data_IF_827968347122
#
_entry.id   IF_827968347122
#
_cell.length_a   1.000
_cell.length_b   1.000
_cell.length_c   1.000
_cell.angle_alpha   90.00
_cell.angle_beta   90.00
_cell.angle_gamma   90.00
#
_symmetry.space_group_name_H-M   'P 1'
#
loop_
_entity.id
_entity.type
_entity.pdbx_description
1 polymer ?
#
# COMPACT_ATOMS: atom_id res chain seq x y z
N UNK A 1 -0.61 20.21 9.72
CA UNK A 1 -1.83 19.75 10.30
C UNK A 1 -1.57 18.57 10.78
N UNK A 2 -2.38 18.03 11.98
CA UNK A 2 -2.16 16.94 12.58
C UNK A 2 -3.09 15.65 11.38
N UNK A 3 -2.57 14.86 11.29
CA UNK A 3 -3.01 13.58 10.68
C UNK A 3 -5.06 13.18 11.31
N UNK A 4 -5.95 13.50 10.09
CA UNK A 4 -7.07 12.59 10.74
C UNK A 4 -7.01 11.47 11.38
N UNK A 5 -7.81 11.36 12.41
CA UNK A 5 -8.23 10.28 13.23
C UNK A 5 -8.64 8.79 12.19
N UNK A 6 -9.14 9.22 11.51
CA UNK A 6 -9.77 8.02 10.50
C UNK A 6 -9.75 8.86 9.52
N UNK A 7 -10.39 7.32 8.42
CA UNK A 7 -10.35 7.91 7.02
C UNK A 7 -11.38 6.95 6.58
N UNK A 8 -11.62 7.16 5.39
CA UNK A 8 -12.73 6.25 4.64
C UNK A 8 -11.82 4.60 4.24
N UNK A 9 -12.50 3.48 4.91
CA UNK A 9 -11.90 2.34 4.78
C UNK A 9 -12.26 1.66 3.21
N UNK A 10 -12.64 2.12 2.56
CA UNK A 10 -13.45 2.09 1.09
C UNK A 10 -13.20 3.45 0.49
N UNK A 11 -12.85 3.78 -0.80
CA UNK A 11 -12.45 4.88 -2.10
C UNK A 11 -12.84 4.28 -3.15
N UNK A 12 -13.52 4.64 -3.92
CA UNK A 12 -13.47 4.46 -5.84
C UNK A 12 -12.52 4.09 -6.05
N UNK A 13 -12.74 2.90 -6.81
CA UNK A 13 -10.77 2.52 -7.44
C UNK A 13 -10.54 3.36 -8.86
N UNK A 14 -11.33 3.82 -9.35
CA UNK A 14 -10.69 4.77 -10.48
C UNK A 14 -10.20 5.96 -9.89
N UNK A 15 -9.44 6.28 -10.60
CA UNK A 15 -8.23 7.71 -10.20
C UNK A 15 -9.50 8.79 -9.93
N UNK A 16 -10.11 8.75 -11.22
CA UNK A 16 -11.07 10.09 -11.53
C UNK A 16 -12.16 10.62 -10.56
N UNK A 17 -12.46 9.21 -9.87
CA UNK A 17 -13.93 9.00 -9.00
C UNK A 17 -13.32 9.52 -8.12
N UNK A 18 -11.84 9.32 -6.92
CA UNK A 18 -11.18 8.86 -5.80
C UNK A 18 -10.84 10.71 -5.70
N UNK A 19 -10.49 10.70 -6.81
CA UNK A 19 -9.81 12.41 -6.74
C UNK A 19 -11.39 13.28 -7.03
N UNK A 20 -12.27 13.26 -7.68
CA UNK A 20 -13.24 13.79 -6.98
C UNK A 20 -14.10 13.55 -5.57
N UNK A 21 -14.15 12.92 -5.08
CA UNK A 21 -14.26 12.70 -3.75
C UNK A 21 -12.95 13.50 -2.67
N UNK A 22 -11.68 13.26 -3.21
CA UNK A 22 -10.39 13.56 -2.29
C UNK A 22 -10.62 15.31 -1.74
N UNK A 23 -10.13 15.53 -1.11
CA UNK A 23 -10.29 16.93 -0.40
C UNK A 23 -8.24 17.11 -0.69
N UNK A 24 -7.88 16.90 -1.47
CA UNK A 24 -6.36 17.20 -1.69
C UNK A 24 -5.80 18.40 -1.74
N UNK A 25 -5.53 18.61 -1.17
CA UNK A 25 -4.86 20.23 -1.10
C UNK A 25 -3.03 20.33 -1.05
N UNK A 26 -2.36 20.07 -2.38
CA UNK A 26 -1.12 19.58 -2.04
C UNK A 26 -0.20 20.80 -1.10
N UNK A 27 0.20 20.11 -0.51
CA UNK A 27 1.29 21.20 0.70
C UNK A 27 2.26 20.43 0.97
N UNK A 28 3.44 21.23 1.45
CA UNK A 28 4.60 20.63 1.89
C UNK A 28 4.28 20.00 2.88
N UNK A 29 4.71 18.80 3.16
CA UNK A 29 4.91 18.28 4.49
C UNK A 29 6.35 17.59 4.79
N UNK A 30 6.85 18.07 6.08
CA UNK A 30 8.13 17.86 6.33
C UNK A 30 8.54 16.63 6.07
N UNK A 31 9.88 16.07 5.86
CA UNK A 31 10.22 14.10 6.25
C UNK A 31 10.22 13.71 7.60
N UNK A 32 10.04 15.01 8.11
CA UNK A 32 10.14 14.48 10.13
C UNK A 32 8.69 14.42 10.64
N UNK A 33 7.78 14.63 9.60
CA UNK A 33 6.44 14.48 9.73
C UNK A 33 5.93 13.12 9.58
N UNK A 34 6.56 13.05 8.55
CA UNK A 34 5.70 11.46 8.00
C UNK A 34 6.71 10.45 9.03
N UNK A 35 8.27 10.98 9.38
CA UNK A 35 9.14 9.96 9.41
C UNK A 35 8.85 9.74 11.08
N UNK A 36 7.61 10.54 12.00
CA UNK A 36 7.60 10.75 13.30
C UNK A 36 6.15 9.35 13.50
N UNK A 37 5.50 8.81 12.17
CA UNK A 37 4.55 8.07 12.43
C UNK A 37 4.93 6.80 12.86
N UNK A 38 5.24 6.23 13.64
CA UNK A 38 5.69 5.05 14.71
C UNK A 38 5.87 3.90 13.86
N UNK A 39 7.09 3.63 13.68
CA UNK A 39 7.30 2.37 13.01
C UNK A 39 7.36 1.36 13.81
N UNK A 40 6.40 0.79 14.75
CA UNK A 40 5.83 0.09 16.12
C UNK A 40 5.29 -0.97 15.31
N UNK A 41 4.43 -0.01 14.37
CA UNK A 41 3.95 -0.80 13.16
C UNK A 41 4.67 -1.42 12.19
N UNK A 42 5.96 -1.14 12.43
CA UNK A 42 6.79 -1.33 11.23
C UNK A 42 7.55 -3.14 10.83
N UNK A 43 7.18 -3.84 12.10
CA UNK A 43 6.88 -5.28 12.18
C UNK A 43 8.15 -5.41 11.88
N UNK A 44 9.69 -5.62 12.96
CA UNK A 44 10.73 -5.41 12.08
C UNK A 44 11.21 -6.92 11.58
N UNK A 45 10.58 -7.93 11.67
CA UNK A 45 10.57 -9.25 10.53
C UNK A 45 9.70 -8.89 9.37
N UNK A 46 8.99 -8.66 9.47
CA UNK A 46 8.34 -7.95 7.68
C UNK A 46 9.28 -7.01 7.33
N UNK A 47 9.94 -6.25 7.63
CA UNK A 47 11.21 -5.10 7.32
C UNK A 47 12.64 -6.04 7.10
N UNK A 48 13.06 -6.71 7.42
CA UNK A 48 14.02 -7.99 7.67
C UNK A 48 13.65 -8.65 6.58
N UNK A 49 12.36 -9.37 6.52
CA UNK A 49 12.07 -9.90 5.15
C UNK A 49 11.90 -9.68 3.72
N UNK A 50 11.27 -8.20 3.41
CA UNK A 50 11.22 -8.12 2.74
C UNK A 50 12.85 -6.96 1.92
N UNK A 51 13.49 -6.38 3.10
CA UNK A 51 14.84 -5.99 2.65
C UNK A 51 15.89 -7.41 1.87
N UNK A 52 15.97 -8.58 2.82
CA UNK A 52 16.27 -9.58 2.55
C UNK A 52 16.14 -10.27 0.98
N UNK A 53 15.00 -10.36 0.62
CA UNK A 53 13.97 -10.68 -0.40
C UNK A 53 13.84 -10.06 -2.15
N UNK A 54 13.77 -8.52 -1.43
CA UNK A 54 13.36 -7.64 -2.61
C UNK A 54 14.76 -7.40 -2.83
N UNK A 55 15.14 -6.95 -4.46
CA UNK A 55 16.59 -6.34 -5.06
C UNK A 55 16.44 -4.88 -4.84
N UNK A 56 18.05 -4.37 -4.24
CA UNK A 56 18.24 -3.25 -3.56
C UNK A 56 17.04 -2.09 -3.75
N UNK A 57 17.29 -1.83 -5.34
CA UNK A 57 16.48 -0.66 -5.87
C UNK A 57 15.06 -0.71 -5.58
N UNK A 58 14.79 -1.96 -5.87
CA UNK A 58 12.80 -1.82 -5.64
C UNK A 58 12.73 -1.90 -3.91
N UNK A 59 14.09 -2.13 -2.97
CA UNK A 59 13.36 -2.23 -2.10
C UNK A 59 13.30 0.08 -1.10
N UNK A 60 13.96 -0.01 -2.00
CA UNK A 60 14.26 1.71 -1.50
C UNK A 60 12.66 2.15 -2.39
N UNK A 61 12.13 1.74 -3.27
CA UNK A 61 11.18 2.37 -4.44
C UNK A 61 10.04 1.99 -3.42
N UNK A 62 9.79 0.53 -2.60
CA UNK A 62 8.98 0.13 -1.61
C UNK A 62 8.73 1.12 -0.24
N UNK A 63 9.76 1.60 0.13
CA UNK A 63 10.24 2.63 1.46
C UNK A 63 9.56 3.53 0.74
N UNK A 64 9.83 4.03 -0.28
CA UNK A 64 9.36 5.90 -0.80
C UNK A 64 7.87 5.51 -0.98
N UNK A 65 7.11 4.53 -1.38
CA UNK A 65 5.82 4.03 -1.45
C UNK A 65 4.96 4.11 -0.20
N UNK A 66 5.57 4.08 0.60
CA UNK A 66 4.79 4.15 2.46
C UNK A 66 4.66 5.75 2.64
N UNK A 67 6.30 6.34 2.36
CA UNK A 67 5.64 7.30 2.58
C UNK A 67 5.09 8.45 2.03
N UNK A 68 5.04 8.30 0.97
CA UNK A 68 3.90 9.04 -0.50
C UNK A 68 2.38 8.58 0.13
N UNK A 69 2.50 7.24 0.53
CA UNK A 69 0.94 7.01 1.09
C UNK A 69 0.68 8.37 2.50
N UNK A 70 1.84 8.32 2.77
CA UNK A 70 1.39 9.03 4.32
C UNK A 70 1.15 10.47 4.76
N UNK A 71 1.64 10.76 2.99
CA UNK A 71 1.88 12.35 2.48
C UNK A 71 0.46 12.58 2.27
N UNK A 72 0.10 11.52 1.05
CA UNK A 72 -1.54 11.95 0.63
C UNK A 72 -2.26 11.71 1.86
N UNK A 73 -2.39 10.83 2.81
CA UNK A 73 -3.21 10.58 3.88
C UNK A 73 -3.33 11.88 4.84
N UNK A 74 -2.25 12.82 4.78
CA UNK A 74 -1.62 14.15 5.60
C UNK A 74 -2.25 15.36 4.78
N UNK A 75 -2.65 15.40 3.12
CA UNK A 75 -2.54 16.14 2.43
C UNK A 75 -4.11 16.28 1.75
N UNK A 76 -5.27 15.52 2.45
CA UNK A 76 -6.68 15.16 2.53
C UNK A 76 -7.08 13.80 1.57
N UNK A 77 -7.02 12.68 1.65
CA UNK A 77 -7.52 11.40 1.57
C UNK A 77 -8.88 11.65 1.72
N UNK A 78 -9.39 10.37 1.14
CA UNK A 78 -10.97 10.79 1.68
C UNK A 78 -11.27 10.25 3.21
N UNK A 79 -12.19 11.14 4.01
CA UNK A 79 -12.33 10.72 5.66
C UNK A 79 -13.84 11.29 5.22
N UNK A 80 -14.81 10.59 6.42
CA UNK A 80 -15.98 11.23 6.90
C UNK A 80 -17.15 11.24 5.64
N UNK A 81 -17.08 10.44 4.62
CA UNK A 81 -18.15 9.83 3.62
C UNK A 81 -18.94 9.96 4.31
N UNK A 82 -20.23 10.24 4.14
CA UNK A 82 -21.79 9.71 4.51
C UNK A 82 -21.85 8.25 3.64
N UNK A 83 -22.60 7.22 4.98
CA UNK A 83 -22.21 5.75 4.53
C UNK A 83 -21.15 5.09 4.30
N UNK A 84 -20.08 5.46 4.10
CA UNK A 84 -18.92 5.08 4.18
C UNK A 84 -18.22 4.27 5.16
N UNK A 85 -18.06 2.99 5.54
CA UNK A 85 -17.22 2.45 6.91
C UNK A 85 -15.64 3.73 7.27
N UNK A 86 -15.64 4.02 8.25
CA UNK A 86 -14.43 4.19 8.50
C UNK A 86 -13.19 3.28 9.38
N UNK A 87 -11.58 3.68 8.85
CA UNK A 87 -10.68 2.76 9.41
C UNK A 87 -9.73 3.78 10.08
N UNK A 88 -9.88 3.58 10.92
CA UNK A 88 -8.42 4.45 12.35
C UNK A 88 -7.54 4.29 12.08
N UNK A 89 -6.93 5.54 11.95
CA UNK A 89 -5.35 5.78 11.13
C UNK A 89 -4.22 5.06 11.74
N UNK A 90 -4.44 4.39 13.13
CA UNK A 90 -3.01 3.52 13.28
C UNK A 90 -3.84 2.18 12.79
N UNK A 91 -4.97 1.77 12.72
CA UNK A 91 -4.95 0.52 11.76
C UNK A 91 -4.73 0.89 10.36
N UNK A 92 -5.06 1.70 9.26
CA UNK A 92 -4.55 1.90 8.07
C UNK A 92 -3.34 1.74 7.86
N UNK A 93 -2.46 2.35 8.68
CA UNK A 93 -0.97 2.87 9.07
C UNK A 93 -0.43 1.47 8.82
N UNK A 94 -1.07 0.45 9.56
CA UNK A 94 -0.83 -0.59 9.84
C UNK A 94 -0.55 -1.50 8.56
N UNK A 95 -1.89 -1.33 7.76
CA UNK A 95 -1.66 -2.61 6.93
C UNK A 95 -1.44 -1.87 5.54
N UNK A 96 -1.46 -0.18 5.55
CA UNK A 96 -0.42 0.16 4.61
C UNK A 96 1.17 0.06 4.57
N UNK A 97 1.50 -0.15 5.67
CA UNK A 97 3.22 -0.79 5.81
C UNK A 97 3.11 -1.54 5.26
N UNK A 98 2.60 -2.64 6.16
CA UNK A 98 2.67 -4.15 5.37
C UNK A 98 2.68 -4.35 3.69
N UNK A 99 1.67 -3.48 3.12
CA UNK A 99 1.35 -3.57 1.71
C UNK A 99 2.20 -2.72 1.04
N UNK A 100 2.86 -1.97 1.33
CA UNK A 100 3.70 -0.76 1.02
C UNK A 100 4.89 -1.93 0.52
N UNK A 101 6.01 -2.36 2.18
CA UNK A 101 7.11 -2.61 2.08
C UNK A 101 7.29 -4.64 1.34
N UNK A 102 5.87 -5.02 1.30
CA UNK A 102 5.95 -6.84 0.71
C UNK A 102 5.10 -6.49 -0.66
N UNK A 103 4.57 -5.48 -1.29
CA UNK A 103 3.60 -5.79 -2.81
C UNK A 103 4.72 -6.22 -3.50
N UNK A 104 6.26 -5.44 -3.53
CA UNK A 104 7.01 -6.31 -4.90
C UNK A 104 7.67 -7.13 -4.42
N UNK A 105 7.37 -8.06 -3.53
CA UNK A 105 8.58 -9.55 -2.92
C UNK A 105 8.17 -9.97 -4.47
N UNK A 106 7.48 -10.16 -5.35
CA UNK A 106 6.98 -11.59 -5.77
C UNK A 106 8.33 -10.99 -7.35
N UNK A 107 8.99 -9.94 -7.12
CA UNK A 107 10.32 -9.57 -7.62
C UNK A 107 11.40 -10.05 -7.20
N UNK A 108 11.20 -10.91 -6.56
CA UNK A 108 12.77 -11.64 -5.49
C UNK A 108 13.33 -12.39 -6.73
N UNK A 109 14.73 -12.37 -6.75
CA UNK A 109 15.68 -12.72 -7.64
C UNK A 109 16.79 -13.97 -6.87
N UNK A 110 16.02 -14.15 -5.29
CA UNK A 110 16.88 -15.05 -4.17
C UNK A 110 16.22 -16.29 -4.29
N UNK A 111 17.39 -16.83 -3.96
CA UNK A 111 17.05 -18.68 -4.11
C UNK A 111 15.70 -19.11 -2.97
N UNK A 112 15.53 -17.95 -1.86
CA UNK A 112 14.61 -18.20 -0.67
C UNK A 112 13.14 -18.23 -1.83
N UNK A 113 13.22 -16.96 -2.08
CA UNK A 113 11.96 -16.26 -2.89
C UNK A 113 11.66 -17.46 -4.10
N UNK A 114 12.51 -17.79 -4.98
CA UNK A 114 12.42 -18.66 -6.32
C UNK A 114 11.39 -20.20 -5.77
N UNK A 115 12.13 -20.46 -4.17
CA UNK A 115 11.58 -21.90 -3.73
C UNK A 115 10.17 -21.71 -3.60
N UNK A 116 9.30 -20.80 -3.56
CA UNK A 116 7.96 -20.34 -3.17
C UNK A 116 7.23 -21.65 -4.22
N UNK A 117 6.03 -22.36 -3.89
CA UNK A 117 5.31 -22.93 -5.01
C UNK A 117 4.63 -21.80 -5.98
N UNK A 118 4.61 -20.59 -5.52
CA UNK A 118 3.98 -19.86 -6.38
C UNK A 118 4.98 -18.69 -7.39
N UNK A 119 5.94 -18.73 -7.25
CA UNK A 119 6.63 -18.38 -8.05
C UNK A 119 6.63 -18.12 -9.10
N UNK A 120 6.22 -18.95 -10.08
CA UNK A 120 5.49 -19.53 -11.71
C UNK A 120 4.25 -18.33 -11.82
N UNK A 121 3.93 -17.77 -10.56
CA UNK A 121 2.76 -16.93 -10.92
C UNK A 121 3.13 -15.58 -11.10
N UNK A 122 2.35 -14.60 -11.46
CA UNK A 122 2.61 -12.83 -11.81
C UNK A 122 3.19 -12.51 -10.73
N UNK A 123 3.86 -11.31 -10.23
CA UNK A 123 4.50 -11.50 -9.36
C UNK A 123 3.92 -10.70 -8.47
N UNK A 124 2.53 -10.30 -8.49
CA UNK A 124 1.96 -9.59 -7.90
C UNK A 124 1.00 -11.23 -7.29
N UNK A 125 0.79 -11.71 -7.92
CA UNK A 125 0.31 -13.03 -7.16
C UNK A 125 1.48 -13.78 -6.05
N UNK A 126 2.37 -13.93 -6.42
CA UNK A 126 3.86 -14.52 -5.81
C UNK A 126 3.69 -13.85 -4.69
N UNK A 127 4.13 -12.23 -4.58
CA UNK A 127 4.41 -11.86 -3.80
C UNK A 127 3.44 -11.44 -2.40
N UNK A 128 2.18 -11.58 -3.02
CA UNK A 128 0.91 -12.07 -2.53
C UNK A 128 0.74 -13.45 -1.26
N UNK A 129 0.93 -14.65 -2.03
CA UNK A 129 1.00 -15.83 -1.54
C UNK A 129 2.52 -16.12 -0.35
N UNK A 130 3.59 -15.14 -0.85
CA UNK A 130 4.81 -15.21 0.59
C UNK A 130 4.38 -14.27 1.57
N UNK A 131 3.50 -13.00 0.98
CA UNK A 131 3.04 -11.84 2.49
C UNK A 131 2.16 -12.51 3.14
N UNK A 132 1.41 -13.43 2.70
CA UNK A 132 0.26 -14.16 3.60
C UNK A 132 1.04 -15.32 4.34
N UNK A 133 1.70 -16.20 3.96
CA UNK A 133 2.61 -17.25 4.75
C UNK A 133 3.29 -16.53 5.93
N UNK A 134 4.29 -15.46 4.92
CA UNK A 134 4.84 -14.52 6.04
C UNK A 134 3.94 -13.93 6.94
N UNK A 135 3.19 -13.12 7.32
CA UNK A 135 1.93 -12.85 8.16
C UNK A 135 1.23 -13.85 8.99
N UNK A 136 1.23 -14.55 8.37
CA UNK A 136 0.79 -15.75 9.05
C UNK A 136 1.37 -16.43 10.38
N UNK A 137 2.81 -16.13 9.78
CA UNK A 137 4.04 -16.60 10.73
C UNK A 137 4.46 -15.77 11.97
N UNK A 138 4.58 -14.37 11.28
CA UNK A 138 5.13 -13.26 12.12
C UNK A 138 4.09 -12.26 13.17
N UNK A 139 2.87 -12.82 12.98
CA UNK A 139 2.03 -11.68 13.04
C UNK A 139 0.95 -12.61 13.62
N UNK A 140 0.47 -13.76 14.28
CA UNK A 140 -0.85 -14.36 13.53
C UNK A 140 -1.73 -14.23 14.71
N UNK A 141 -1.53 -12.48 15.49
CA UNK A 141 -2.52 -12.11 16.16
C UNK A 141 -3.76 -11.37 15.29
N UNK A 142 -2.82 -10.89 14.16
CA UNK A 142 -3.76 -10.19 12.90
C UNK A 142 -4.86 -11.69 12.41
N UNK A 143 -6.08 -10.55 12.31
CA UNK A 143 -7.32 -10.93 11.74
C UNK A 143 -7.63 -11.38 10.47
N UNK A 144 -8.65 -12.09 9.89
CA UNK A 144 -8.51 -12.21 8.66
C UNK A 144 -8.81 -11.23 7.31
N UNK A 145 -9.45 -9.93 8.82
CA UNK A 145 -9.57 -8.53 7.82
C UNK A 145 -8.93 -7.95 7.87
N UNK A 146 -7.40 -8.15 8.82
CA UNK A 146 -6.19 -7.51 8.30
C UNK A 146 -5.31 -7.82 7.47
N UNK A 147 -5.31 -9.02 7.20
CA UNK A 147 -4.35 -9.61 6.78
C UNK A 147 -4.94 -10.37 4.99
N UNK A 148 -6.25 -10.01 4.85
CA UNK A 148 -7.10 -10.38 3.94
C UNK A 148 -6.89 -8.99 3.09
N UNK A 149 -6.90 -7.95 3.64
CA UNK A 149 -6.87 -6.62 3.09
C UNK A 149 -5.52 -6.12 2.43
N UNK A 150 -4.83 -6.20 3.28
CA UNK A 150 -2.77 -6.22 3.03
C UNK A 150 -2.78 -7.14 1.36
N UNK A 151 -3.03 -8.90 1.91
CA UNK A 151 -3.09 -9.42 0.47
C UNK A 151 -3.91 -9.08 -0.87
N UNK A 152 -5.13 -8.24 -0.60
CA UNK A 152 -5.61 -8.01 -1.43
C UNK A 152 -5.01 -7.11 -2.82
N UNK A 153 -4.88 -5.70 -1.22
CA UNK A 153 -4.06 -4.69 -2.10
C UNK A 153 -2.59 -5.15 -2.98
N UNK A 154 -1.95 -6.30 -2.43
CA UNK A 154 -0.74 -6.64 -3.02
C UNK A 154 -1.60 -7.13 -4.66
N UNK A 155 -2.14 -8.29 -4.38
CA UNK A 155 -2.43 -8.84 -5.66
C UNK A 155 -3.34 -7.58 -6.48
N UNK A 156 -3.66 -6.25 -6.13
CA UNK A 156 -4.68 -5.65 -6.89
C UNK A 156 -3.71 -4.43 -7.42
N UNK A 157 -2.96 -4.53 -7.27
CA UNK A 157 -2.00 -2.66 -6.80
C UNK A 157 -1.54 -2.06 -8.40
N UNK A 158 -1.19 -3.07 -9.39
CA UNK A 158 -0.74 -2.85 -10.62
C UNK A 158 -2.45 -3.04 -11.45
N UNK A 159 -3.40 -3.33 -10.87
CA UNK A 159 -4.19 -3.31 -11.34
C UNK A 159 -5.45 -1.93 -11.87
N UNK A 160 -6.02 -1.34 -12.62
CA UNK A 160 -7.24 -0.22 -12.60
C UNK A 160 -8.11 -0.54 -12.86
N UNK A 161 -8.94 -0.42 -12.15
CA UNK A 161 -10.49 -1.08 -12.51
C UNK A 161 -11.36 0.62 -12.33
N UNK A 162 -12.42 0.39 -13.46
CA UNK A 162 -13.13 1.31 -14.02
C UNK A 162 -14.12 1.74 -13.59
N UNK A 163 -14.37 0.54 -12.57
CA UNK A 163 -15.75 0.89 -11.83
C UNK A 163 -15.54 -0.19 -10.35
N UNK A 164 -16.52 0.83 -9.19
CA UNK A 164 -16.10 -0.24 -8.20
C UNK A 164 -15.14 0.21 -6.68
N UNK A 165 -14.79 -0.06 -5.90
CA UNK A 165 -14.04 0.45 -4.65
C UNK A 165 -12.94 -0.56 -4.35
N UNK A 166 -12.21 0.40 -3.81
CA UNK A 166 -10.85 -0.74 -3.46
C UNK A 166 -11.05 -0.52 -1.77
N UNK A 167 -10.61 -1.03 -0.96
CA UNK A 167 -9.75 -0.62 0.53
C UNK A 167 -9.01 0.47 0.52
N UNK A 168 -9.41 1.15 1.43
CA UNK A 168 -7.93 3.00 1.39
C UNK A 168 -6.79 1.98 1.25
N UNK A 169 -6.08 1.26 1.88
CA UNK A 169 -4.80 0.65 1.64
C UNK A 169 -4.49 0.56 0.21
N UNK A 170 -5.37 -0.46 -0.64
CA UNK A 170 -5.35 -0.73 -1.67
C UNK A 170 -5.07 0.50 -2.86
N UNK A 171 -5.98 1.68 -2.32
CA UNK A 171 -6.09 2.79 -3.04
C UNK A 171 -4.82 3.20 -3.11
N UNK A 172 -4.44 3.44 -2.17
CA UNK A 172 -2.76 4.44 -1.66
C UNK A 172 -1.46 3.54 -2.23
N UNK A 173 -1.58 2.31 -2.17
CA UNK A 173 -0.52 1.67 -2.84
C UNK A 173 -0.46 1.09 -4.73
N UNK A 174 -1.43 1.38 -5.27
CA UNK A 174 -2.00 2.07 -6.63
C UNK A 174 -1.36 2.56 -6.66
N UNK A 175 -2.03 3.98 -6.19
CA UNK A 175 -1.60 5.53 -6.35
C UNK A 175 0.30 5.97 -6.25
N UNK A 176 0.36 5.06 -5.06
CA UNK A 176 2.17 5.54 -4.66
C UNK A 176 2.66 4.56 -5.43
N UNK A 177 2.73 3.33 -5.53
CA UNK A 177 3.41 2.74 -7.09
C UNK A 177 3.87 3.46 -8.14
N UNK A 178 2.71 3.21 -8.75
CA UNK A 178 2.46 4.19 -10.00
C UNK A 178 3.38 5.39 -9.86
N UNK A 179 2.58 6.25 -9.23
CA UNK A 179 3.65 7.74 -8.74
C UNK A 179 5.23 7.61 -9.04
N UNK A 180 5.56 6.81 -8.04
CA UNK A 180 7.04 6.66 -7.90
C UNK A 180 8.02 5.93 -9.32
N UNK A 181 6.94 5.11 -10.09
CA UNK A 181 7.73 4.60 -11.14
C UNK A 181 7.34 5.48 -12.37
N UNK A 182 6.23 6.17 -12.16
CA UNK A 182 6.13 6.68 -13.94
C UNK A 182 5.97 8.31 -13.43
N UNK A 183 5.78 8.46 -12.27
CA UNK A 183 5.70 9.96 -12.03
C UNK A 183 4.33 10.69 -12.31
N UNK A 184 4.36 12.45 -12.22
CA UNK A 184 3.05 12.75 -12.37
C UNK A 184 2.19 13.56 -13.48
N UNK A 185 3.43 13.48 -14.79
CA UNK A 185 3.00 13.72 -15.79
C UNK A 185 2.65 12.12 -16.79
N UNK A 186 2.57 11.66 -16.24
CA UNK A 186 2.22 9.93 -17.47
C UNK A 186 0.85 10.18 -17.69
N UNK A 187 0.06 10.13 -18.66
CA UNK A 187 -1.23 10.22 -19.46
C UNK A 187 -1.88 8.54 -19.11
N UNK A 188 -2.50 8.67 -17.72
CA UNK A 188 -2.88 7.08 -18.07
C UNK A 188 -4.20 7.44 -17.73
N UNK A 189 -5.65 6.95 -18.31
CA UNK A 189 -5.24 5.87 -19.18
C UNK A 189 -4.73 6.10 -20.70
N UNK A 190 -3.67 6.10 -21.05
CA UNK A 190 -2.87 6.32 -22.43
C UNK A 190 -4.38 6.19 -23.77
N UNK A 191 -4.57 7.69 -23.31
CA UNK A 191 -5.56 8.05 -24.36
C UNK A 191 -4.73 7.52 -25.68
N UNK A 192 -4.73 6.16 -26.38
CA UNK A 192 -4.68 5.59 -27.78
C UNK A 192 -6.06 6.26 -28.61
#
# INVERSE_FOLDING_TARGET
MPFPQTFDAYVPSNTLDFLALSKIKPDYVPFETLNAVPLDIAAPATFAYAKRLTPPAVFLHVLRTFYFALALLYNGFPSGTPGVPQIAFQELTLRLYHTCVLHDLGWTNTTEGLSDPAHAMSFELHGAFMTYEHLHAVAPTYGPETVGDIVESIVLHTSNWPIGNSSAAGQLISLTAFFDVEGYDNPWPRRD
#
